data_IF_216620634041
#
_entry.id   IF_216620634041
#
_cell.length_a   1.000
_cell.length_b   1.000
_cell.length_c   1.000
_cell.angle_alpha   90.00
_cell.angle_beta   90.00
_cell.angle_gamma   90.00
#
_symmetry.space_group_name_H-M   'P 1'
#
loop_
_entity.id
_entity.type
_entity.pdbx_description
1 polymer ?
#
# COMPACT_ATOMS: atom_id res chain seq x y z
N UNK A 1 -18.23 17.76 21.49
CA UNK A 1 -18.17 18.20 19.90
C UNK A 1 -17.62 19.56 19.20
N UNK A 2 -18.15 20.87 20.08
CA UNK A 2 -17.09 21.87 19.30
C UNK A 2 -16.16 21.77 19.67
N UNK A 3 -15.64 21.51 21.00
CA UNK A 3 -13.70 21.50 20.85
C UNK A 3 -12.90 20.71 20.04
N UNK A 4 -13.68 19.60 19.54
CA UNK A 4 -13.24 18.24 19.72
C UNK A 4 -12.95 19.02 17.74
N UNK A 5 -14.12 19.67 16.99
CA UNK A 5 -14.52 19.75 16.30
C UNK A 5 -13.37 21.19 15.62
N UNK A 6 -13.20 21.91 16.37
CA UNK A 6 -12.00 22.92 16.31
C UNK A 6 -10.58 22.32 16.30
N UNK A 7 -10.39 21.33 17.27
CA UNK A 7 -8.62 20.53 16.86
C UNK A 7 -8.97 19.86 15.91
N UNK A 8 -9.64 19.42 15.31
CA UNK A 8 -9.81 18.17 13.92
C UNK A 8 -9.87 19.85 12.75
N UNK A 9 -10.33 20.35 13.00
CA UNK A 9 -10.05 21.70 12.05
C UNK A 9 -8.74 22.33 12.07
N UNK A 10 -8.55 22.56 13.20
CA UNK A 10 -6.96 23.41 13.23
C UNK A 10 -5.84 21.98 12.79
N UNK A 11 -5.78 21.05 12.94
CA UNK A 11 -4.89 19.75 11.93
C UNK A 11 -5.06 19.88 11.23
N UNK A 12 -6.54 19.86 10.19
CA UNK A 12 -6.43 19.68 8.78
C UNK A 12 -5.92 20.73 8.48
N UNK A 13 -5.87 22.23 8.70
CA UNK A 13 -5.46 23.35 8.33
C UNK A 13 -3.93 23.09 8.14
N UNK A 14 -3.49 22.72 8.80
CA UNK A 14 -2.13 22.74 9.21
C UNK A 14 -1.19 21.37 8.80
N UNK A 15 -2.14 20.57 7.93
CA UNK A 15 -2.10 19.25 7.13
C UNK A 15 -2.20 20.14 5.60
N UNK A 16 -3.23 20.93 5.52
CA UNK A 16 -3.15 21.51 4.22
C UNK A 16 -2.34 22.86 3.75
N UNK A 17 -2.12 23.21 4.60
CA UNK A 17 -0.45 24.00 4.80
C UNK A 17 0.69 23.52 4.42
N UNK A 18 1.06 22.62 5.04
CA UNK A 18 1.98 21.29 4.67
C UNK A 18 1.95 21.06 3.40
N UNK A 19 1.09 20.86 2.79
CA UNK A 19 0.68 20.45 1.47
C UNK A 19 1.01 21.52 0.43
N UNK A 20 0.56 22.28 0.64
CA UNK A 20 0.51 23.49 -0.29
C UNK A 20 2.42 23.71 -0.24
N UNK A 21 3.04 23.88 1.11
CA UNK A 21 4.12 24.30 1.26
C UNK A 21 4.97 23.10 0.48
N UNK A 22 4.55 21.87 0.20
CA UNK A 22 5.36 20.90 -0.56
C UNK A 22 6.04 21.31 -1.56
N UNK A 23 4.38 21.17 -2.27
CA UNK A 23 4.17 21.96 -3.72
C UNK A 23 4.62 23.28 -4.21
N UNK A 24 5.16 24.19 -3.32
CA UNK A 24 5.39 24.97 -3.26
C UNK A 24 7.18 25.22 -3.43
N UNK A 25 8.21 23.90 -3.08
CA UNK A 25 9.57 23.57 -3.16
C UNK A 25 10.30 24.44 -2.29
N UNK A 26 11.43 24.23 -2.53
CA UNK A 26 12.90 24.90 -1.92
C UNK A 26 12.70 26.48 -1.95
N UNK A 27 12.63 27.22 -3.21
CA UNK A 27 13.22 28.65 -3.44
C UNK A 27 11.75 28.99 -4.05
N UNK A 28 10.57 29.45 -3.22
CA UNK A 28 9.73 30.34 -3.98
C UNK A 28 9.23 30.73 -2.54
N UNK A 29 9.49 32.18 -1.50
CA UNK A 29 8.70 32.63 -0.45
C UNK A 29 7.71 33.48 -1.14
N UNK A 30 7.48 34.08 -2.55
CA UNK A 30 6.82 34.89 -2.87
C UNK A 30 5.86 34.09 -4.33
N UNK A 31 5.76 32.91 -4.25
CA UNK A 31 4.70 31.97 -5.47
C UNK A 31 3.81 31.66 -4.39
N UNK A 32 2.42 32.27 -4.43
CA UNK A 32 1.14 32.11 -4.18
C UNK A 32 0.85 30.73 -4.84
N UNK A 33 0.78 29.73 -4.11
CA UNK A 33 0.44 28.17 -4.67
C UNK A 33 -1.35 27.99 -4.70
N UNK A 34 -1.75 27.95 -5.96
CA UNK A 34 -2.95 27.30 -5.97
C UNK A 34 -2.97 26.34 -6.44
N UNK A 35 -4.23 25.54 -5.33
CA UNK A 35 -4.70 23.67 -5.33
C UNK A 35 -5.92 23.95 -5.40
N UNK A 36 -5.81 23.06 -6.18
CA UNK A 36 -7.11 22.26 -6.03
C UNK A 36 -7.56 20.30 -5.57
N UNK A 37 -8.62 20.25 -5.28
CA UNK A 37 -9.03 18.61 -5.22
C UNK A 37 -9.35 18.21 -6.49
N UNK A 38 -8.74 16.83 -6.99
CA UNK A 38 -9.75 16.44 -8.33
C UNK A 38 -10.03 15.41 -7.59
N UNK A 39 -11.39 15.17 -8.10
CA UNK A 39 -12.62 14.41 -7.35
C UNK A 39 -13.21 13.05 -8.72
N UNK A 40 -13.18 12.08 -8.51
CA UNK A 40 -13.80 11.06 -9.41
C UNK A 40 -14.95 10.33 -8.99
N UNK A 41 -15.76 10.80 -9.28
CA UNK A 41 -17.62 10.30 -9.15
C UNK A 41 -17.95 9.57 -10.42
N UNK A 42 -18.19 8.08 -10.18
CA UNK A 42 -18.51 7.17 -11.01
C UNK A 42 -20.51 7.57 -10.84
N UNK A 43 -21.24 7.12 -11.45
CA UNK A 43 -22.34 6.98 -11.98
C UNK A 43 -22.65 5.52 -11.30
N UNK A 44 -24.32 5.97 -10.65
CA UNK A 44 -24.85 4.70 -9.85
C UNK A 44 -24.66 4.07 -10.61
N UNK A 45 -25.60 2.64 -9.75
CA UNK A 45 -25.35 1.17 -10.74
C UNK A 45 -26.73 0.82 -11.06
N UNK A 46 -26.84 0.55 -12.46
CA UNK A 46 -27.50 0.73 -13.43
C UNK A 46 -28.17 1.39 -14.41
N UNK A 47 -27.29 2.71 -14.70
CA UNK A 47 -26.77 3.79 -15.13
C UNK A 47 -25.87 3.36 -15.84
N UNK A 48 -26.20 4.26 -17.51
CA UNK A 48 -24.71 3.99 -18.44
C UNK A 48 -23.30 4.88 -17.88
N UNK A 49 -22.01 3.43 -17.82
CA UNK A 49 -21.56 3.92 -16.34
C UNK A 49 -20.42 4.98 -17.43
N UNK A 50 -20.08 5.54 -16.61
CA UNK A 50 -18.71 7.13 -16.64
C UNK A 50 -18.46 7.50 -15.16
N UNK A 51 -17.12 8.16 -15.84
CA UNK A 51 -16.89 9.06 -14.58
C UNK A 51 -16.78 10.71 -14.47
N UNK A 52 -17.41 11.07 -13.68
CA UNK A 52 -17.37 12.44 -13.69
C UNK A 52 -15.89 13.09 -13.02
N UNK A 53 -15.04 13.78 -13.50
CA UNK A 53 -14.14 14.62 -13.10
C UNK A 53 -14.16 15.90 -12.60
N UNK A 54 -14.34 16.11 -11.06
CA UNK A 54 -14.69 17.79 -10.36
C UNK A 54 -13.35 17.59 -9.57
N UNK A 55 -13.16 18.92 -9.69
CA UNK A 55 -12.33 20.15 -9.00
C UNK A 55 -13.19 21.48 -8.58
N UNK A 56 -12.08 21.15 -6.76
CA UNK A 56 -12.88 22.46 -5.73
C UNK A 56 -11.61 22.39 -5.38
N UNK A 57 -11.70 23.55 -4.94
CA UNK A 57 -10.67 24.60 -4.09
C UNK A 57 -10.21 24.15 -3.38
N UNK A 58 -9.16 23.68 -2.76
CA UNK A 58 -8.42 23.16 -1.81
C UNK A 58 -8.25 24.07 -0.27
N UNK A 59 -9.44 24.47 -0.11
CA UNK A 59 -9.69 25.57 0.98
C UNK A 59 -9.48 24.96 2.19
N UNK A 60 -9.06 26.30 3.79
CA UNK A 60 -8.95 25.70 4.95
C UNK A 60 -10.35 25.47 5.22
N UNK A 61 -10.31 25.04 6.68
CA UNK A 61 -11.69 24.79 7.19
C UNK A 61 -11.97 25.89 7.93
N UNK A 62 -12.92 27.22 7.74
CA UNK A 62 -13.71 28.31 8.70
C UNK A 62 -13.58 27.89 10.26
N UNK A 63 -12.86 28.14 10.69
CA UNK A 63 -12.52 27.28 12.38
C UNK A 63 -13.59 28.73 13.08
N UNK A 64 -13.86 29.86 12.35
CA UNK A 64 -14.83 30.54 13.24
C UNK A 64 -16.08 30.40 13.00
N UNK A 65 -16.12 30.52 11.53
CA UNK A 65 -17.64 29.58 11.39
C UNK A 65 -18.37 28.06 11.90
N UNK A 66 -17.58 27.48 12.18
CA UNK A 66 -17.83 26.38 12.79
C UNK A 66 -19.41 26.01 13.38
N UNK A 67 -20.44 24.94 12.57
CA UNK A 67 -21.51 24.95 13.23
C UNK A 67 -21.60 23.29 13.83
N UNK A 68 -22.06 22.78 14.73
CA UNK A 68 -21.99 21.50 15.11
C UNK A 68 -23.34 20.71 14.79
N UNK A 69 -23.66 19.62 13.60
CA UNK A 69 -24.51 19.26 13.21
C UNK A 69 -25.02 18.15 14.49
N UNK A 70 -24.75 17.45 15.00
CA UNK A 70 -24.51 16.41 16.24
C UNK A 70 -24.19 15.08 15.47
N UNK A 71 -24.83 14.27 16.62
CA UNK A 71 -24.58 12.87 16.32
C UNK A 71 -24.77 12.10 14.46
N UNK A 72 -24.23 11.45 14.20
CA UNK A 72 -24.27 10.51 12.85
C UNK A 72 -25.53 9.64 13.48
N UNK A 73 -25.63 8.91 14.65
CA UNK A 73 -26.45 8.07 14.24
C UNK A 73 -26.95 8.28 16.24
N UNK A 74 -27.79 7.72 16.40
CA UNK A 74 -28.39 7.46 17.63
C UNK A 74 -27.73 7.11 18.26
N UNK A 75 -27.30 5.53 18.09
CA UNK A 75 -26.49 4.66 19.30
C UNK A 75 -25.29 4.99 19.05
N UNK A 76 -24.20 5.92 18.24
CA UNK A 76 -23.03 6.20 18.04
C UNK A 76 -22.90 7.42 18.35
N UNK A 77 -22.51 8.10 19.50
CA UNK A 77 -22.29 9.33 20.22
C UNK A 77 -21.18 9.76 19.93
N UNK A 78 -20.08 8.73 19.58
CA UNK A 78 -19.09 9.34 19.37
C UNK A 78 -18.60 9.78 18.00
N UNK A 79 -19.42 9.19 17.03
CA UNK A 79 -19.42 10.33 15.56
C UNK A 79 -20.45 11.10 15.40
N UNK A 80 -19.88 12.71 14.87
CA UNK A 80 -20.65 13.34 14.78
C UNK A 80 -20.30 14.57 13.34
N UNK A 81 -21.48 15.03 12.70
CA UNK A 81 -21.06 15.87 11.73
C UNK A 81 -20.81 17.76 12.08
N UNK A 82 -20.62 18.21 11.37
CA UNK A 82 -20.10 19.64 11.59
C UNK A 82 -20.30 20.42 10.24
N UNK A 83 -20.46 21.88 10.03
CA UNK A 83 -20.02 22.58 8.75
C UNK A 83 -19.54 23.52 9.20
N UNK A 84 -19.03 24.27 8.33
CA UNK A 84 -17.66 25.57 8.86
C UNK A 84 -18.63 26.32 7.57
N UNK A 85 -19.95 26.23 7.09
CA UNK A 85 -20.13 27.07 5.94
C UNK A 85 -20.18 26.97 4.57
N UNK A 86 -19.06 26.57 4.97
CA UNK A 86 -18.73 26.02 2.54
C UNK A 86 -18.56 24.57 2.26
N UNK A 87 -18.32 23.57 3.43
CA UNK A 87 -18.26 22.15 2.87
C UNK A 87 -19.00 21.26 4.61
N UNK A 88 -19.35 20.34 4.86
CA UNK A 88 -20.02 19.37 5.18
C UNK A 88 -18.71 17.96 5.75
N UNK A 89 -18.34 18.57 7.09
CA UNK A 89 -17.93 17.03 7.31
C UNK A 89 -18.32 16.43 8.49
N UNK A 90 -17.93 14.74 8.26
CA UNK A 90 -18.12 13.66 9.55
C UNK A 90 -16.73 13.29 10.11
N UNK A 91 -16.55 13.51 11.47
CA UNK A 91 -15.90 12.98 11.87
C UNK A 91 -16.11 11.07 12.75
N UNK A 92 -14.86 10.14 12.14
CA UNK A 92 -15.66 9.32 12.84
C UNK A 92 -14.48 8.64 14.20
N UNK A 93 -14.64 8.49 14.96
CA UNK A 93 -13.91 8.41 16.62
C UNK A 93 -12.89 7.01 16.50
N UNK A 94 -13.55 5.68 15.45
CA UNK A 94 -12.68 4.76 15.73
C UNK A 94 -11.73 4.83 14.86
N UNK A 95 -11.19 5.11 13.85
CA UNK A 95 -10.30 5.41 13.31
C UNK A 95 -9.34 6.76 13.20
N UNK A 96 -10.21 7.98 13.85
CA UNK A 96 -9.74 9.21 14.09
C UNK A 96 -9.71 9.43 12.52
N UNK A 97 -10.70 9.26 11.74
CA UNK A 97 -11.05 10.39 10.63
C UNK A 97 -12.08 11.19 10.02
N UNK A 98 -11.19 11.83 9.43
CA UNK A 98 -12.07 13.32 8.59
C UNK A 98 -12.76 13.50 7.52
N UNK A 99 -13.94 12.72 7.19
CA UNK A 99 -14.73 12.49 5.74
C UNK A 99 -15.36 14.50 5.21
N UNK A 100 -15.71 14.81 4.15
CA UNK A 100 -15.53 16.23 3.11
C UNK A 100 -15.96 15.48 2.96
N UNK A 101 -17.49 16.12 2.60
CA UNK A 101 -18.35 15.90 1.36
C UNK A 101 -18.45 17.19 0.08
N UNK A 102 -18.14 16.61 -1.25
CA UNK A 102 -17.93 17.04 -2.16
C UNK A 102 -19.44 17.77 -2.84
N UNK A 103 -19.70 18.58 -3.41
CA UNK A 103 -20.74 18.98 -3.80
C UNK A 103 -21.15 18.51 -5.43
N UNK A 104 -21.15 16.97 -5.55
CA UNK A 104 -20.96 15.94 -7.06
C UNK A 104 -21.28 16.62 -8.17
N UNK A 105 -22.41 17.86 -7.92
CA UNK A 105 -22.88 17.85 -9.41
C UNK A 105 -21.94 19.39 -9.81
N UNK A 106 -21.94 20.07 -9.25
CA UNK A 106 -21.66 22.07 -9.34
C UNK A 106 -20.13 21.78 -9.64
N UNK A 107 -19.16 20.88 -9.37
CA UNK A 107 -17.39 21.10 -9.29
C UNK A 107 -17.50 20.02 -10.60
N UNK A 108 -18.10 19.80 -11.41
CA UNK A 108 -17.94 18.40 -12.51
C UNK A 108 -16.99 19.72 -13.66
N UNK A 109 -16.10 19.44 -13.88
CA UNK A 109 -15.13 19.75 -15.42
C UNK A 109 -14.84 18.40 -16.67
N UNK A 110 -15.10 17.56 -16.24
CA UNK A 110 -14.76 16.82 -17.63
C UNK A 110 -16.01 15.42 -17.46
N UNK A 111 -16.19 14.90 -17.87
CA UNK A 111 -16.93 12.99 -18.26
C UNK A 111 -15.96 12.39 -18.97
N UNK A 112 -15.99 11.20 -18.79
CA UNK A 112 -15.76 9.85 -19.06
C UNK A 112 -16.18 8.81 -18.96
N UNK A 113 -16.80 8.44 -20.90
CA UNK A 113 -17.09 6.93 -21.05
C UNK A 113 -16.28 5.84 -20.17
N UNK A 114 -17.00 5.11 -19.39
CA UNK A 114 -16.81 4.14 -19.04
C UNK A 114 -17.44 2.47 -19.95
N UNK A 115 -16.49 1.81 -20.20
CA UNK A 115 -16.70 0.90 -20.93
C UNK A 115 -16.43 -0.28 -20.09
N UNK A 116 -17.15 -1.27 -19.77
CA UNK A 116 -16.84 -2.31 -18.73
C UNK A 116 -16.54 -3.39 -19.90
N UNK A 117 -15.32 -4.32 -19.40
CA UNK A 117 -14.96 -5.30 -20.03
C UNK A 117 -15.94 -6.33 -19.81
N UNK A 118 -16.68 -7.29 -20.86
CA UNK A 118 -17.82 -8.76 -20.43
C UNK A 118 -16.46 -9.60 -19.40
N UNK A 119 -15.08 -9.89 -19.90
CA UNK A 119 -14.66 -10.79 -19.18
C UNK A 119 -13.51 -10.56 -19.45
N UNK A 120 -12.98 -10.01 -17.92
CA UNK A 120 -11.58 -9.02 -17.57
C UNK A 120 -10.84 -10.31 -17.69
N UNK A 121 -11.06 -11.92 -17.15
CA UNK A 121 -10.24 -12.59 -16.79
C UNK A 121 -9.49 -13.33 -17.93
N UNK A 122 -10.22 -12.90 -19.28
CA UNK A 122 -9.68 -13.47 -20.65
C UNK A 122 -8.74 -12.49 -20.91
N UNK A 123 -9.32 -10.71 -21.01
CA UNK A 123 -8.66 -9.86 -21.04
C UNK A 123 -7.19 -10.11 -20.41
N UNK A 124 -6.71 -10.36 -19.02
CA UNK A 124 -5.96 -10.53 -18.14
C UNK A 124 -5.05 -11.28 -18.33
N UNK A 125 -5.28 -12.54 -18.83
CA UNK A 125 -4.82 -13.79 -19.17
C UNK A 125 -4.03 -13.87 -20.78
N UNK A 126 -4.93 -12.54 -21.67
CA UNK A 126 -3.92 -12.43 -23.18
C UNK A 126 -3.33 -11.47 -22.74
N UNK A 127 -3.21 -10.45 -21.84
CA UNK A 127 -2.50 -9.58 -21.76
C UNK A 127 -1.29 -9.09 -22.41
N UNK A 128 -0.44 -10.02 -22.41
CA UNK A 128 0.81 -10.02 -23.13
C UNK A 128 0.75 -10.28 -24.37
N UNK A 129 -0.47 -10.53 -24.94
CA UNK A 129 -0.70 -10.80 -26.32
C UNK A 129 -1.33 -9.17 -27.29
N UNK A 130 -1.95 -8.44 -25.63
CA UNK A 130 -1.90 -6.95 -26.14
C UNK A 130 -0.62 -6.43 -26.01
N UNK A 131 0.26 -6.86 -25.63
CA UNK A 131 1.46 -5.85 -25.35
C UNK A 131 2.43 -6.24 -26.58
N UNK A 132 2.24 -6.64 -27.63
CA UNK A 132 2.71 -7.36 -28.46
C UNK A 132 3.28 -6.21 -29.45
N UNK A 133 3.04 -4.84 -28.94
CA UNK A 133 4.23 -3.99 -29.92
C UNK A 133 4.60 -2.87 -29.22
N UNK A 134 5.47 -3.80 -27.59
CA UNK A 134 6.49 -3.31 -26.89
C UNK A 134 7.76 -3.55 -27.79
N UNK A 135 8.01 -2.05 -28.46
CA UNK A 135 9.70 -2.46 -29.44
C UNK A 135 10.25 -2.85 -27.92
N UNK A 136 10.88 -3.80 -28.30
CA UNK A 136 12.13 -4.41 -27.41
C UNK A 136 13.11 -3.06 -27.39
N UNK A 137 12.77 -2.23 -26.30
CA UNK A 137 13.64 -1.59 -25.75
C UNK A 137 14.78 -2.49 -25.20
N UNK A 138 16.05 -2.66 -25.63
CA UNK A 138 16.91 -3.86 -25.36
C UNK A 138 16.86 -2.77 -23.52
N UNK A 139 16.69 -3.58 -22.12
CA UNK A 139 17.01 -2.69 -21.36
C UNK A 139 18.29 -2.72 -21.08
N UNK A 140 18.78 -1.73 -21.82
CA UNK A 140 20.65 -1.43 -21.74
C UNK A 140 21.31 -1.49 -19.73
N UNK A 141 20.38 -0.76 -19.46
CA UNK A 141 20.86 -0.92 -17.60
C UNK A 141 19.47 -0.50 -17.06
N UNK A 142 19.34 -1.24 -15.95
CA UNK A 142 18.74 -1.42 -14.79
C UNK A 142 19.58 -0.91 -13.37
N UNK A 143 19.12 0.40 -13.07
CA UNK A 143 19.57 0.65 -11.40
C UNK A 143 18.88 0.65 -10.60
N UNK A 144 19.06 0.14 -9.29
CA UNK A 144 18.91 -0.18 -7.95
C UNK A 144 19.92 0.70 -7.20
N UNK A 145 18.69 0.71 -6.41
CA UNK A 145 19.41 1.81 -5.17
C UNK A 145 20.21 0.99 -3.94
N UNK A 146 21.45 0.69 -3.89
CA UNK A 146 22.10 0.16 -3.31
C UNK A 146 21.31 0.30 -1.49
N UNK A 147 20.84 -0.27 -0.83
CA UNK A 147 20.83 -0.09 0.52
C UNK A 147 21.95 -0.37 1.73
N UNK A 148 22.39 0.42 1.81
CA UNK A 148 24.14 0.09 2.87
C UNK A 148 23.48 0.28 4.57
N UNK A 149 24.41 -0.34 5.08
CA UNK A 149 24.47 0.39 6.80
C UNK A 149 25.19 1.70 7.22
N UNK A 150 25.29 2.01 8.20
CA UNK A 150 25.73 2.81 8.84
C UNK A 150 27.26 3.14 8.14
N UNK A 151 27.91 2.71 7.60
CA UNK A 151 29.33 1.93 7.36
C UNK A 151 29.34 1.96 5.55
N UNK A 152 28.49 2.24 5.15
CA UNK A 152 28.24 1.90 3.26
C UNK A 152 28.37 0.04 2.82
N UNK A 153 28.51 -0.63 4.19
CA UNK A 153 28.21 -1.90 3.43
C UNK A 153 27.15 -2.86 3.19
N UNK A 154 26.37 -3.35 2.53
CA UNK A 154 25.63 -3.91 2.72
C UNK A 154 25.67 -5.65 2.96
N UNK A 155 24.39 -5.73 4.59
CA UNK A 155 24.47 -6.84 5.27
C UNK A 155 24.34 -8.09 4.14
N UNK A 156 25.06 -9.04 4.54
CA UNK A 156 24.96 -10.26 4.33
C UNK A 156 23.72 -10.92 4.52
N UNK A 157 22.35 -10.52 5.68
CA UNK A 157 21.38 -10.92 5.65
C UNK A 157 20.65 -9.30 5.31
N UNK A 158 20.44 -9.45 4.31
CA UNK A 158 19.71 -7.54 3.95
C UNK A 158 18.03 -8.18 2.89
N UNK A 159 17.62 -7.40 2.50
CA UNK A 159 16.42 -7.34 1.76
C UNK A 159 17.07 -7.95 0.22
N UNK A 160 18.35 -7.26 0.10
CA UNK A 160 18.67 -7.58 -1.57
C UNK A 160 19.46 -8.92 -1.34
N UNK A 161 19.46 -9.64 -0.15
CA UNK A 161 19.80 -11.01 0.17
C UNK A 161 19.38 -11.66 0.73
N UNK A 162 17.87 -11.99 0.19
CA UNK A 162 16.52 -12.63 0.52
C UNK A 162 17.08 -13.99 0.91
N UNK A 163 18.37 -14.68 -0.09
CA UNK A 163 18.57 -16.12 0.45
C UNK A 163 19.07 -15.90 1.42
N UNK A 164 19.73 -15.68 2.11
CA UNK A 164 20.47 -15.76 3.60
C UNK A 164 19.40 -15.07 4.62
N UNK A 165 18.29 -14.80 4.11
CA UNK A 165 17.22 -14.84 5.32
C UNK A 165 16.33 -15.66 5.86
N UNK A 166 16.01 -15.76 6.89
CA UNK A 166 15.12 -16.69 7.45
C UNK A 166 13.66 -16.66 6.77
N UNK A 167 13.54 -18.19 6.84
CA UNK A 167 11.97 -18.57 6.04
C UNK A 167 11.05 -17.92 6.52
N UNK A 168 10.34 -17.58 5.28
CA UNK A 168 9.45 -16.52 5.47
C UNK A 168 8.07 -17.68 5.54
N UNK A 169 7.92 -19.08 5.54
CA UNK A 169 6.77 -20.04 5.91
C UNK A 169 6.83 -19.69 7.61
N UNK A 170 5.42 -19.97 7.46
CA UNK A 170 4.55 -19.71 8.90
C UNK A 170 5.02 -21.20 9.48
N UNK A 171 5.56 -21.29 10.80
CA UNK A 171 5.96 -22.42 11.48
C UNK A 171 4.95 -23.73 11.46
N UNK A 172 3.88 -23.09 11.53
CA UNK A 172 3.35 -24.42 11.13
C UNK A 172 2.88 -25.19 9.90
N UNK A 173 3.42 -24.60 9.08
CA UNK A 173 3.34 -25.06 7.64
C UNK A 173 4.65 -25.44 6.68
N UNK A 174 6.07 -25.28 7.75
CA UNK A 174 7.27 -25.94 7.64
C UNK A 174 7.63 -27.47 7.48
N UNK A 175 6.56 -27.63 8.59
CA UNK A 175 6.75 -29.55 8.67
C UNK A 175 5.77 -30.13 7.35
N UNK A 176 4.83 -29.70 6.97
CA UNK A 176 4.13 -30.13 6.01
C UNK A 176 5.09 -29.64 5.04
N UNK A 177 5.48 -28.67 4.38
CA UNK A 177 6.31 -28.37 3.56
C UNK A 177 7.68 -29.89 3.40
N UNK A 178 8.20 -29.61 4.40
CA UNK A 178 9.01 -30.79 4.21
C UNK A 178 8.65 -31.86 3.59
N UNK A 179 7.78 -32.82 4.30
CA UNK A 179 6.62 -34.04 3.64
C UNK A 179 6.88 -34.01 2.35
N UNK A 180 5.99 -32.99 2.06
CA UNK A 180 5.41 -32.42 0.75
C UNK A 180 6.73 -33.04 -0.29
N UNK A 181 7.73 -32.52 0.07
CA UNK A 181 9.06 -32.16 -0.71
C UNK A 181 9.64 -34.02 -0.47
N UNK A 182 9.89 -34.61 0.66
CA UNK A 182 10.25 -36.32 0.71
C UNK A 182 9.07 -36.73 -0.27
N UNK A 183 7.58 -36.85 -0.09
CA UNK A 183 7.05 -37.48 -1.10
C UNK A 183 7.22 -37.17 -2.33
N UNK A 184 7.41 -36.29 -3.26
CA UNK A 184 7.46 -35.94 -4.11
C UNK A 184 8.99 -36.08 -5.24
N UNK A 185 10.07 -36.49 -3.85
CA UNK A 185 11.50 -37.03 -4.53
C UNK A 185 11.37 -38.11 -4.55
N UNK A 186 10.83 -38.94 -3.54
CA UNK A 186 11.03 -40.22 -2.99
C UNK A 186 11.33 -41.22 -4.05
N UNK A 187 10.47 -41.12 -5.43
CA UNK A 187 11.17 -42.02 -6.45
C UNK A 187 12.27 -41.67 -7.11
N UNK A 188 13.06 -40.66 -6.95
CA UNK A 188 13.49 -39.52 -8.08
C UNK A 188 14.91 -39.70 -7.13
N UNK A 189 15.06 -39.67 -6.10
CA UNK A 189 16.38 -40.17 -5.11
C UNK A 189 16.24 -41.41 -4.27
N UNK A 190 17.86 -41.06 -4.26
CA UNK A 190 18.30 -42.63 -3.58
C UNK A 190 17.82 -42.40 -1.87
N UNK A 191 18.11 -43.21 -1.18
CA UNK A 191 17.24 -43.40 0.13
C UNK A 191 18.51 -42.11 0.97
N UNK A 192 19.62 -42.17 0.61
CA UNK A 192 20.93 -41.36 1.45
C UNK A 192 20.57 -39.99 0.85
N UNK A 193 19.99 -39.83 -0.27
CA UNK A 193 19.84 -38.73 -0.87
C UNK A 193 18.68 -37.81 -0.18
N UNK A 194 17.53 -38.51 -0.14
CA UNK A 194 16.41 -38.16 0.88
C UNK A 194 16.78 -38.26 2.25
N UNK A 195 17.49 -39.28 2.89
CA UNK A 195 17.55 -38.65 3.98
C UNK A 195 18.38 -37.16 4.58
N UNK A 196 19.41 -37.17 3.26
CA UNK A 196 20.40 -35.79 3.53
C UNK A 196 19.34 -34.68 3.27
N UNK A 197 18.69 -34.77 2.44
CA UNK A 197 17.70 -33.81 2.11
C UNK A 197 16.60 -33.13 3.17
N UNK A 198 16.10 -34.35 3.64
CA UNK A 198 15.29 -34.35 5.03
C UNK A 198 15.79 -33.76 5.92
N UNK A 199 16.75 -33.93 6.64
CA UNK A 199 17.67 -33.76 7.47
C UNK A 199 17.75 -32.22 7.13
N UNK A 200 18.64 -31.73 6.57
CA UNK A 200 19.35 -30.55 6.15
C UNK A 200 17.60 -29.20 5.79
N UNK A 201 16.61 -30.02 5.45
CA UNK A 201 15.55 -29.23 5.31
C UNK A 201 15.11 -28.63 6.66
N UNK A 202 15.00 -29.92 7.40
CA UNK A 202 14.94 -29.88 8.98
C UNK A 202 15.28 -28.95 10.03
N UNK A 203 16.82 -29.35 10.22
CA UNK A 203 17.74 -28.30 10.22
C UNK A 203 17.51 -26.54 9.65
N UNK A 204 17.28 -26.63 8.59
CA UNK A 204 17.12 -24.87 8.47
C UNK A 204 15.63 -24.24 8.25
N UNK A 205 14.82 -25.01 8.77
CA UNK A 205 13.17 -24.98 8.82
C UNK A 205 12.59 -24.80 10.27
N UNK A 206 12.97 -25.78 11.29
CA UNK A 206 12.83 -26.22 12.31
C UNK A 206 13.18 -25.81 13.57
N UNK A 207 14.75 -25.70 13.15
CA UNK A 207 15.20 -25.28 14.62
C UNK A 207 15.55 -23.48 14.17
N UNK A 208 15.66 -23.00 15.41
CA UNK A 208 15.95 -21.58 15.33
C UNK A 208 17.19 -20.99 15.60
N UNK A 209 17.56 -20.22 14.43
CA UNK A 209 18.93 -19.78 14.73
C UNK A 209 19.21 -18.28 15.12
N UNK A 210 19.77 -17.83 16.32
CA UNK A 210 19.61 -16.91 17.08
C UNK A 210 20.84 -16.02 17.09
N UNK A 211 21.98 -16.84 17.01
CA UNK A 211 23.30 -15.94 17.18
C UNK A 211 24.01 -15.56 16.08
N UNK A 212 25.41 -15.21 15.56
CA UNK A 212 25.67 -15.08 14.06
C UNK A 212 26.72 -15.80 13.98
N UNK A 213 27.06 -17.06 14.95
CA UNK A 213 27.82 -18.05 14.85
C UNK A 213 27.14 -19.25 14.33
N UNK A 214 25.61 -19.21 14.96
CA UNK A 214 24.66 -20.54 14.59
C UNK A 214 24.36 -20.22 13.24
N UNK A 215 23.81 -18.83 12.64
CA UNK A 215 23.12 -18.46 11.09
C UNK A 215 24.48 -19.04 10.52
N UNK A 216 25.87 -18.66 10.48
CA UNK A 216 27.10 -19.21 9.86
C UNK A 216 26.22 -21.01 9.78
N UNK A 217 26.44 -21.63 10.30
CA UNK A 217 26.05 -23.02 10.54
C UNK A 217 25.34 -23.62 9.86
N UNK A 218 23.98 -23.13 10.03
CA UNK A 218 22.75 -22.60 9.32
C UNK A 218 23.33 -22.57 7.87
N UNK A 219 24.14 -21.14 7.70
CA UNK A 219 24.14 -21.56 6.34
C UNK A 219 25.44 -22.36 5.49
N UNK A 220 26.08 -22.70 6.06
CA UNK A 220 27.32 -24.23 5.56
C UNK A 220 25.85 -25.43 5.24
N UNK A 221 24.93 -25.87 6.23
CA UNK A 221 23.85 -26.71 6.02
C UNK A 221 23.50 -26.28 4.86
N UNK A 222 22.93 -25.17 4.20
CA UNK A 222 22.18 -24.20 3.23
C UNK A 222 23.11 -24.77 2.05
N UNK A 223 24.20 -24.40 1.94
CA UNK A 223 25.62 -24.34 0.65
C UNK A 223 25.18 -26.02 0.21
N UNK A 224 25.76 -26.61 1.18
CA UNK A 224 25.50 -28.45 0.87
C UNK A 224 24.56 -29.08 0.22
N UNK A 225 23.15 -28.42 0.53
CA UNK A 225 22.15 -28.70 -0.16
C UNK A 225 21.97 -28.33 -1.55
N UNK A 226 22.91 -27.59 -2.52
CA UNK A 226 23.31 -26.61 -3.07
C UNK A 226 23.80 -27.13 -4.42
#
# INVERSE_FOLDING_TARGET
YEELARKIATLRNQRIESSKAQIKGFNSDSVNVEAVYHVLMSTPKGENPKIFVGETSYLPVDIDNLVIEGSTTKNNQTNFRFTDGQHHYKYTAADSQLHMTFNNKDIVVDTWDVHYIEDPFSLFENLHLLTAEKDKTDILETVSWVITDKHGNVEENSGFNAFNGGSKLAKKDRLPRILKIQDKFKDSLTPEELAFVTFSLEEILLKKWTSKEEKAQMKAIRKDLI
#
